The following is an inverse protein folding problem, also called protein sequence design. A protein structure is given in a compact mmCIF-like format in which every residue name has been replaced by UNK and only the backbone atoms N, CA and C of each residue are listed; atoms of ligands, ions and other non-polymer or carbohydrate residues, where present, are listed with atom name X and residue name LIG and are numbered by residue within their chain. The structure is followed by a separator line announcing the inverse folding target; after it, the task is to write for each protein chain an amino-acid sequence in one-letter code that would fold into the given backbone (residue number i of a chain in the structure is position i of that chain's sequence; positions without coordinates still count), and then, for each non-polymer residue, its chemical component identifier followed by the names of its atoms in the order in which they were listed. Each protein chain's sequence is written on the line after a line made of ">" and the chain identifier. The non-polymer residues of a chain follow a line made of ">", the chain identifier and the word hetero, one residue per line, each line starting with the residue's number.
data_IF_392509294789
#
_entry.id   IF_392509294789
#
_cell.length_a   1.000
_cell.length_b   1.000
_cell.length_c   1.000
_cell.angle_alpha   90.00
_cell.angle_beta   90.00
_cell.angle_gamma   90.00
#
_symmetry.space_group_name_H-M   'P 1'
#
loop_
_entity.id
_entity.type
_entity.pdbx_description
1 polymer ?
#
# COMPACT_ATOMS: atom_id res chain seq x y z
N UNK A 1 22.77 -24.59 -7.23
CA UNK A 1 21.80 -24.93 -6.35
C UNK A 1 21.96 -23.68 -5.60
N UNK A 2 20.14 -23.25 -5.01
CA UNK A 2 20.47 -21.86 -4.23
C UNK A 2 21.20 -22.57 -2.72
N UNK A 3 21.56 -21.08 -2.44
CA UNK A 3 22.17 -21.12 -1.04
C UNK A 3 21.00 -20.92 0.28
N UNK A 4 20.60 -21.52 0.71
CA UNK A 4 18.92 -20.91 1.61
C UNK A 4 19.18 -19.99 2.60
N UNK A 5 21.07 -19.63 3.03
CA UNK A 5 21.72 -18.55 3.96
C UNK A 5 21.76 -17.55 3.40
N UNK A 6 21.82 -17.87 1.77
CA UNK A 6 22.23 -16.33 1.55
C UNK A 6 20.85 -15.38 1.48
N UNK A 7 21.79 -13.36 1.37
CA UNK A 7 20.79 -12.79 1.21
C UNK A 7 19.98 -12.81 0.19
N UNK A 8 18.95 -12.76 -0.64
CA UNK A 8 18.12 -11.86 -1.58
C UNK A 8 18.21 -10.39 -1.58
N UNK A 9 18.76 -9.76 -2.20
CA UNK A 9 18.45 -8.45 -2.99
C UNK A 9 17.28 -8.15 -4.14
N UNK A 10 16.42 -7.48 -3.92
CA UNK A 10 14.97 -7.26 -4.49
C UNK A 10 15.78 -6.00 -5.45
N UNK A 11 15.83 -5.92 -6.74
CA UNK A 11 16.54 -4.53 -7.19
C UNK A 11 15.45 -3.41 -7.60
N UNK A 12 15.98 -2.54 -7.31
CA UNK A 12 14.70 -1.63 -7.60
C UNK A 12 14.30 -1.51 -9.09
N UNK A 13 13.19 -1.24 -9.72
CA UNK A 13 11.94 -1.35 -10.83
C UNK A 13 11.52 0.01 -11.26
N UNK A 14 11.15 0.47 -12.35
CA UNK A 14 10.20 1.72 -12.09
C UNK A 14 8.84 1.13 -11.61
N UNK A 15 7.99 1.80 -11.72
CA UNK A 15 6.64 1.44 -11.10
C UNK A 15 5.62 1.07 -12.76
N UNK A 16 5.05 0.56 -12.65
CA UNK A 16 3.94 -0.43 -13.35
C UNK A 16 3.05 0.94 -14.11
N UNK A 17 3.10 1.41 -15.31
CA UNK A 17 2.37 2.56 -16.18
C UNK A 17 1.15 2.35 -16.01
N UNK A 18 0.78 1.18 -17.24
CA UNK A 18 -0.78 0.53 -17.07
C UNK A 18 -1.62 0.52 -16.40
N UNK A 19 -2.22 1.42 -15.43
CA UNK A 19 -3.00 1.02 -14.42
C UNK A 19 -3.89 1.93 -14.03
N UNK A 20 -4.94 1.21 -13.93
CA UNK A 20 -6.51 2.11 -13.05
C UNK A 20 -6.52 2.73 -11.65
N UNK A 21 -5.36 2.81 -11.14
CA UNK A 21 -5.16 3.23 -9.92
C UNK A 21 -3.67 3.88 -9.10
N UNK A 22 -3.42 3.98 -8.03
CA UNK A 22 -2.36 5.08 -7.91
C UNK A 22 -0.33 3.71 -8.62
N UNK A 23 0.37 5.10 -9.00
CA UNK A 23 1.38 4.13 -9.71
C UNK A 23 2.10 2.94 -8.14
N UNK A 24 2.21 1.92 -8.90
CA UNK A 24 2.91 1.08 -7.98
C UNK A 24 3.86 -0.11 -8.86
N UNK A 25 4.18 -0.90 -8.17
CA UNK A 25 5.28 -1.99 -8.23
C UNK A 25 4.97 -2.98 -6.99
N UNK A 26 5.32 -4.52 -7.50
CA UNK A 26 5.54 -4.97 -6.59
C UNK A 26 7.03 -5.69 -6.67
N UNK A 27 7.58 -5.36 -5.53
CA UNK A 27 8.48 -6.10 -4.97
C UNK A 27 8.97 -7.69 -4.99
N UNK A 28 7.80 -8.09 -3.70
CA UNK A 28 7.22 -9.14 -3.94
C UNK A 28 6.04 -9.97 -4.25
N UNK A 29 5.71 -10.11 -4.88
CA UNK A 29 4.39 -10.51 -5.02
C UNK A 29 3.60 -11.97 -4.18
N UNK A 30 2.04 -11.00 -3.59
CA UNK A 30 1.54 -12.69 -2.97
C UNK A 30 1.45 -13.86 -3.62
N UNK A 31 1.74 -14.80 -2.77
CA UNK A 31 1.09 -16.40 -4.02
C UNK A 31 -0.20 -16.36 -3.85
N UNK A 32 -0.67 -17.45 -4.94
CA UNK A 32 -2.49 -18.31 -4.48
C UNK A 32 -1.98 -19.00 -3.43
N UNK A 33 -3.79 -18.71 -2.88
CA UNK A 33 -3.89 -19.96 -1.66
C UNK A 33 -3.04 -19.45 -0.26
N UNK A 34 -2.17 -18.17 0.00
CA UNK A 34 -1.60 -17.75 0.91
C UNK A 34 -0.51 -17.69 0.88
N UNK A 35 0.48 -16.60 1.96
CA UNK A 35 1.87 -17.19 2.19
C UNK A 35 2.29 -16.62 3.95
N UNK A 36 3.31 -17.48 3.92
CA UNK A 36 3.91 -17.57 5.06
C UNK A 36 5.27 -15.75 5.38
N UNK A 37 5.61 -15.71 4.22
CA UNK A 37 6.40 -14.92 3.93
C UNK A 37 6.38 -13.54 3.21
N UNK A 38 6.20 -11.99 3.96
CA UNK A 38 5.28 -10.72 3.72
C UNK A 38 5.28 -10.92 2.20
N UNK A 39 4.14 -10.14 1.17
CA UNK A 39 4.18 -9.63 0.45
C UNK A 39 4.66 -8.42 0.29
N UNK A 40 5.26 -7.29 -0.59
CA UNK A 40 5.75 -6.25 -0.55
C UNK A 40 5.75 -5.45 -1.66
N UNK A 41 5.40 -3.98 -1.75
CA UNK A 41 4.96 -3.21 -3.10
C UNK A 41 5.44 -1.72 -2.21
N UNK A 42 5.86 -1.30 -3.41
CA UNK A 42 6.11 0.12 -2.94
C UNK A 42 5.14 0.78 -4.23
N UNK A 43 4.39 1.93 -3.42
CA UNK A 43 3.50 2.73 -4.48
C UNK A 43 3.47 4.35 -4.09
N UNK A 44 3.10 4.89 -4.52
CA UNK A 44 3.06 6.46 -4.35
C UNK A 44 1.11 7.14 -4.35
N UNK A 45 1.06 8.26 -3.74
CA UNK A 45 -0.66 8.64 -3.67
C UNK A 45 0.40 10.15 -4.35
N UNK A 46 0.05 11.04 -5.41
CA UNK A 46 -0.04 11.97 -5.65
C UNK A 46 -1.65 12.62 -6.41
N UNK A 47 -1.93 13.84 -4.82
CA UNK A 47 -2.76 14.11 -5.16
C UNK A 47 -4.44 13.02 -5.66
N UNK A 48 -3.99 11.64 -4.84
CA UNK A 48 -5.08 10.61 -5.29
C UNK A 48 -5.56 9.90 -4.09
N UNK A 49 -6.59 9.62 -4.10
CA UNK A 49 -7.01 8.68 -2.74
C UNK A 49 -7.19 6.97 -3.35
N UNK A 50 -7.29 5.98 -2.62
CA UNK A 50 -7.27 4.81 -2.66
C UNK A 50 -7.77 4.10 -1.64
N UNK A 51 -9.01 3.52 -1.98
CA UNK A 51 -9.53 2.37 -1.09
C UNK A 51 -10.04 1.07 -1.27
N UNK A 52 -9.53 0.12 -0.30
CA UNK A 52 -9.63 -1.52 -0.76
C UNK A 52 -9.64 -2.38 0.70
N UNK A 53 -9.82 -3.38 0.63
CA UNK A 53 -9.70 -4.37 1.88
C UNK A 53 -8.93 -6.14 1.47
N UNK A 54 -8.41 -5.73 2.49
CA UNK A 54 -8.23 -7.07 2.14
C UNK A 54 -7.96 -8.28 3.70
N UNK A 55 -7.95 -9.69 3.44
CA UNK A 55 -7.88 -10.64 4.47
C UNK A 55 -7.31 -10.74 5.22
N UNK A 56 -6.02 -10.11 5.20
CA UNK A 56 -4.92 -9.97 5.94
C UNK A 56 -4.57 -8.66 6.38
N UNK A 57 -3.31 -8.28 7.08
CA UNK A 57 -2.65 -7.08 7.25
C UNK A 57 -2.16 -6.46 6.72
N UNK A 58 -2.17 -5.27 6.17
CA UNK A 58 -1.75 -4.05 5.59
C UNK A 58 -0.94 -3.34 6.52
N UNK A 59 0.57 -2.63 6.17
CA UNK A 59 1.40 -2.09 7.09
C UNK A 59 2.29 -0.66 6.02
N UNK A 60 1.83 -0.19 5.97
CA UNK A 60 2.47 1.29 5.30
C UNK A 60 3.24 1.70 5.68
N UNK A 61 4.73 1.67 5.69
CA UNK A 61 5.51 2.54 5.79
C UNK A 61 5.85 4.28 5.04
N UNK A 62 5.88 4.92 5.65
CA UNK A 62 5.98 6.40 4.25
C UNK A 62 7.48 6.40 4.40
N UNK A 63 7.78 6.79 3.47
CA UNK A 63 9.47 6.73 2.91
C UNK A 63 9.13 8.27 2.34
N UNK A 64 8.18 9.03 2.10
CA UNK A 64 8.58 10.29 1.40
C UNK A 64 6.91 10.99 1.63
N UNK A 65 6.61 12.03 2.06
CA UNK A 65 5.61 12.99 1.58
C UNK A 65 4.78 12.64 2.88
N UNK A 66 3.14 12.61 2.79
CA UNK A 66 2.56 12.83 3.67
C UNK A 66 0.99 11.80 3.42
N UNK A 67 1.13 10.96 4.31
CA UNK A 67 -0.44 10.22 4.02
C UNK A 67 -1.49 10.10 5.29
N UNK A 68 -2.81 10.15 4.19
CA UNK A 68 -3.77 9.78 5.44
C UNK A 68 -4.29 8.78 5.49
N UNK A 69 -4.78 8.18 6.29
CA UNK A 69 -5.58 6.75 6.62
C UNK A 69 -7.01 6.75 7.36
N UNK A 70 -7.59 6.39 6.47
CA UNK A 70 -9.17 5.86 7.54
C UNK A 70 -9.38 4.34 7.39
N UNK A 71 -9.55 4.05 8.34
CA UNK A 71 -10.05 2.82 9.09
C UNK A 71 -10.38 2.80 10.18
N UNK A 72 -12.26 1.87 9.98
CA UNK A 72 -12.76 1.72 11.18
C UNK A 72 -13.65 3.39 11.75
N UNK A 73 -13.63 4.40 11.00
CA UNK A 73 -14.02 5.21 11.73
C UNK A 73 -12.98 6.32 11.82
N UNK A 74 -11.71 5.80 12.04
CA UNK A 74 -10.78 6.31 12.23
C UNK A 74 -9.61 7.27 11.30
N UNK A 75 -9.18 8.36 11.88
CA UNK A 75 -8.77 8.81 10.34
C UNK A 75 -7.20 8.96 11.28
N UNK A 76 -5.62 8.62 10.46
CA UNK A 76 -4.76 8.86 10.81
C UNK A 76 -3.60 10.03 9.67
N UNK A 77 -2.56 10.40 10.59
CA UNK A 77 -2.09 11.25 9.51
C UNK A 77 -0.70 10.45 9.89
N UNK A 78 0.03 10.38 8.93
CA UNK A 78 1.59 9.88 8.52
C UNK A 78 2.24 10.48 7.88
N UNK A 79 3.65 10.48 8.28
CA UNK A 79 4.56 11.28 7.90
C UNK A 79 6.09 10.51 7.68
N UNK A 80 6.72 10.82 6.56
CA UNK A 80 8.01 9.72 6.35
C UNK A 80 8.68 9.86 8.02
N UNK A 81 8.71 8.14 7.69
CA UNK A 81 9.47 7.85 9.22
C UNK A 81 8.09 6.99 9.78
N UNK A 82 7.18 7.03 9.77
CA UNK A 82 6.08 5.98 10.75
C UNK A 82 5.18 4.96 9.55
N UNK A 83 4.42 4.67 10.64
CA UNK A 83 4.27 3.17 10.07
C UNK A 83 2.40 3.28 10.42
N UNK A 84 1.43 2.80 9.71
CA UNK A 84 0.33 2.80 9.58
C UNK A 84 -0.15 1.26 9.32
N UNK A 85 -0.89 0.94 10.31
CA UNK A 85 -1.22 -0.64 10.37
C UNK A 85 -2.76 -0.44 9.90
N UNK A 86 -3.33 -1.10 9.05
CA UNK A 86 -4.99 -1.62 8.98
C UNK A 86 -4.82 -3.02 8.92
N UNK A 87 -5.73 -3.40 9.98
CA UNK A 87 -6.12 -4.73 10.24
C UNK A 87 -6.65 -5.71 9.25
N UNK A 88 -7.20 -6.71 9.53
CA UNK A 88 -7.51 -8.21 8.46
C UNK A 88 -8.78 -7.60 8.67
N UNK A 89 -9.79 -7.33 7.06
CA UNK A 89 -11.34 -7.58 7.08
C UNK A 89 -11.67 -6.20 7.30
N UNK A 90 -10.83 -5.25 7.48
CA UNK A 90 -11.28 -3.30 7.54
C UNK A 90 -10.90 -2.66 6.37
N UNK A 91 -12.10 -1.97 5.44
CA UNK A 91 -11.71 -1.30 4.82
C UNK A 91 -10.48 -0.36 5.01
N UNK A 92 -9.47 0.20 4.17
CA UNK A 92 -8.56 1.10 4.21
C UNK A 92 -9.02 2.05 3.56
N UNK A 93 -8.80 3.54 3.47
CA UNK A 93 -9.07 4.92 2.62
C UNK A 93 -7.55 5.30 2.92
N UNK A 94 -6.47 5.38 1.48
CA UNK A 94 -5.10 5.82 1.75
C UNK A 94 -5.60 6.93 0.93
N UNK A 95 -4.88 8.21 1.59
CA UNK A 95 -5.07 9.86 0.57
C UNK A 95 -3.66 10.46 0.54
N UNK A 96 -3.52 11.23 0.05
CA UNK A 96 -2.38 12.32 -0.11
C UNK A 96 -2.86 13.55 -0.74
N UNK A 97 -3.25 14.58 -0.39
CA UNK A 97 -3.43 15.82 -1.06
C UNK A 97 -2.32 16.44 -2.01
N UNK A 98 -1.40 15.73 -1.54
CA UNK A 98 -0.35 16.12 -2.20
C UNK A 98 0.75 15.01 -2.54
N UNK A 99 1.69 15.01 -1.84
CA UNK A 99 2.38 13.42 -2.29
C UNK A 99 2.73 12.40 -0.97
N UNK A 100 2.33 11.39 -1.40
CA UNK A 100 3.02 10.77 -0.81
C UNK A 100 3.49 9.23 -1.43
N UNK A 101 4.93 8.21 -1.05
CA UNK A 101 5.60 7.08 -1.16
C UNK A 101 5.91 6.78 -0.22
N UNK A 102 4.95 5.00 -0.35
CA UNK A 102 4.94 4.33 0.63
C UNK A 102 5.79 2.65 0.20
N UNK A 103 6.12 2.28 1.46
CA UNK A 103 6.13 0.04 1.12
C UNK A 103 5.33 0.16 2.00
N UNK A 104 4.41 -1.05 1.41
CA UNK A 104 3.21 -1.66 1.63
C UNK A 104 4.04 -3.00 2.10
N UNK A 105 3.44 -3.40 3.17
CA UNK A 105 4.26 -4.93 4.05
C UNK A 105 2.62 -5.39 4.11
N UNK A 106 2.43 -6.66 3.21
CA UNK A 106 1.37 -7.42 3.71
C UNK A 106 1.48 -8.85 4.00
N UNK A 107 0.57 -9.67 4.97
CA UNK A 107 0.23 -10.43 5.68
C UNK A 107 1.05 -11.19 6.66
N UNK A 108 1.02 -12.44 7.20
CA UNK A 108 1.22 -13.28 6.15
C UNK A 108 -0.64 -13.11 5.93
N UNK A 109 -0.86 -14.29 5.14
CA UNK A 109 -2.33 -14.30 4.69
C UNK A 109 -2.58 -16.07 4.04
N UNK A 110 -3.21 -16.20 4.75
CA UNK A 110 -4.44 -17.69 4.91
C UNK A 110 -4.54 -17.67 3.22
N UNK A 111 -4.92 -16.80 2.55
CA UNK A 111 -5.29 -16.61 0.86
C UNK A 111 -6.66 -15.91 1.48
N UNK A 112 -7.30 -16.27 0.38
CA UNK A 112 -8.92 -15.19 -0.26
C UNK A 112 -8.36 -13.76 -0.65
N UNK A 113 -9.64 -13.57 -0.98
CA UNK A 113 -9.84 -12.11 -2.20
C UNK A 113 -9.25 -11.02 -1.10
N UNK A 114 -8.37 -10.16 -2.25
CA UNK A 114 -8.30 -8.87 -1.63
C UNK A 114 -9.58 -8.05 -2.23
N UNK A 115 -10.30 -7.05 -2.38
CA UNK A 115 -11.23 -6.25 -2.97
C UNK A 115 -10.89 -4.52 -2.76
N UNK A 116 -10.54 -4.21 -4.41
CA UNK A 116 -10.77 -2.47 -4.79
C UNK A 116 -12.03 -2.10 -4.16
N UNK A 117 -12.18 -0.98 -3.48
CA UNK A 117 -13.49 -0.66 -3.36
C UNK A 117 -13.50 0.55 -3.99
N UNK A 118 -12.14 1.93 -4.38
CA UNK A 118 -12.36 2.82 -4.83
C UNK A 118 -10.74 3.52 -5.70
N UNK A 119 -10.85 4.35 -6.57
CA UNK A 119 -10.21 5.23 -6.63
C UNK A 119 -10.18 5.84 -7.19
N UNK A 120 -9.74 7.13 -6.75
CA UNK A 120 -10.40 9.27 -7.01
C UNK A 120 -9.19 9.60 -6.84
N UNK A 121 -9.21 11.13 -8.35
CA UNK A 121 -8.13 11.66 -8.42
C UNK A 121 -8.55 12.78 -7.70
N UNK A 122 -7.93 13.26 -6.73
CA UNK A 122 -8.05 14.73 -6.15
C UNK A 122 -8.17 15.91 -6.60
N UNK A 123 -9.06 16.56 -6.59
CA UNK A 123 -8.96 17.89 -7.43
C UNK A 123 -8.43 18.88 -6.52
N UNK A 124 -7.46 19.77 -7.02
CA UNK A 124 -6.47 20.27 -6.30
C UNK A 124 -7.65 21.56 -5.63
N UNK A 125 -8.61 22.07 -6.24
CA UNK A 125 -9.64 22.83 -5.68
C UNK A 125 -10.23 22.67 -4.51
N UNK A 126 -10.83 21.33 -3.97
CA UNK A 126 -11.05 20.84 -3.04
C UNK A 126 -10.33 20.66 -1.95
N UNK A 127 -9.31 20.90 -1.93
CA UNK A 127 -8.04 20.85 -1.12
C UNK A 127 -7.83 22.37 -0.70
N UNK A 128 -7.87 23.10 -1.40
CA UNK A 128 -7.94 24.83 -1.73
C UNK A 128 -9.20 25.30 -0.60
N UNK A 129 -10.30 24.74 -0.31
CA UNK A 129 -11.58 25.24 -0.36
C UNK A 129 -11.90 25.38 1.70
#
# INVERSE_FOLDING_TARGET
>A
MANPTAPTKFGRTGFDEDRSGPKCRAIIPPTKGGWSEPALFEWELRAEAWTDEHPHSEYNFVIEGQLFVESGGVTVEARAGDVVRVPPGAAGRYWSPTYARLLSIYGPSQGGPSRRLGYEKLNKSEHDA
#
